data_IF_320650394888
#
_entry.id   IF_320650394888
#
_cell.length_a   1.000
_cell.length_b   1.000
_cell.length_c   1.000
_cell.angle_alpha   90.00
_cell.angle_beta   90.00
_cell.angle_gamma   90.00
#
_symmetry.space_group_name_H-M   'P 1'
#
loop_
_entity.id
_entity.type
_entity.pdbx_description
1 polymer ?
#
# COMPACT_ATOMS: atom_id res chain seq x y z
N UNK A 1 -30.03 48.54 -27.19
CA UNK A 1 -28.90 48.43 -26.86
C UNK A 1 -28.99 47.85 -25.24
N UNK A 2 -29.85 46.35 -25.27
CA UNK A 2 -29.61 45.91 -23.86
C UNK A 2 -29.90 43.93 -24.82
N UNK A 3 -28.44 43.67 -24.59
CA UNK A 3 -28.45 42.02 -24.99
C UNK A 3 -27.41 41.25 -25.62
N UNK A 4 -26.17 42.23 -25.09
CA UNK A 4 -24.25 41.75 -25.49
C UNK A 4 -23.93 41.55 -24.59
N UNK A 5 -24.07 42.05 -23.24
CA UNK A 5 -22.96 41.51 -22.11
C UNK A 5 -23.40 39.97 -21.52
N UNK A 6 -23.71 39.21 -21.99
CA UNK A 6 -24.30 37.56 -21.25
C UNK A 6 -23.64 36.70 -21.74
N UNK A 7 -23.20 36.89 -23.09
CA UNK A 7 -22.14 35.83 -23.63
C UNK A 7 -20.93 35.71 -23.21
N UNK A 8 -20.06 36.24 -23.12
CA UNK A 8 -18.97 36.51 -22.78
C UNK A 8 -18.58 36.07 -21.52
N UNK A 9 -19.24 35.45 -20.72
CA UNK A 9 -19.24 35.10 -19.23
C UNK A 9 -19.30 34.01 -18.78
N UNK A 10 -20.35 33.04 -20.65
CA UNK A 10 -20.16 31.39 -19.87
C UNK A 10 -19.51 30.99 -20.86
N UNK A 11 -18.42 31.36 -21.60
CA UNK A 11 -17.23 30.68 -22.44
C UNK A 11 -16.23 30.91 -21.24
N UNK A 12 -16.13 31.51 -20.58
CA UNK A 12 -15.04 31.48 -19.60
C UNK A 12 -14.88 30.25 -18.50
N UNK A 13 -16.41 29.61 -18.24
CA UNK A 13 -16.38 28.38 -17.84
C UNK A 13 -16.01 27.23 -18.31
N UNK A 14 -16.00 27.20 -19.41
CA UNK A 14 -15.74 25.79 -20.34
C UNK A 14 -14.12 25.30 -20.34
N UNK A 15 -13.00 26.75 -20.11
CA UNK A 15 -11.85 25.48 -20.40
C UNK A 15 -11.11 25.39 -18.71
N UNK A 16 -12.23 25.29 -17.57
CA UNK A 16 -11.48 24.70 -16.12
C UNK A 16 -11.81 23.13 -16.06
N UNK A 17 -11.89 22.69 -17.29
CA UNK A 17 -11.64 21.33 -17.12
C UNK A 17 -10.70 20.16 -18.05
N UNK A 18 -9.43 20.91 -18.41
CA UNK A 18 -8.52 20.27 -18.66
C UNK A 18 -7.81 19.57 -17.13
N UNK A 19 -7.68 18.43 -17.04
CA UNK A 19 -7.06 17.83 -15.76
C UNK A 19 -5.72 17.81 -15.82
N UNK A 20 -5.25 18.14 -14.77
CA UNK A 20 -3.66 18.82 -14.51
C UNK A 20 -2.88 18.16 -15.56
N UNK A 21 -2.31 19.22 -16.51
CA UNK A 21 -1.44 18.84 -17.29
C UNK A 21 -0.41 17.60 -16.80
N UNK A 22 0.40 16.97 -16.97
CA UNK A 22 1.21 16.42 -16.63
C UNK A 22 2.70 17.31 -16.62
N UNK A 23 2.48 17.82 -15.44
CA UNK A 23 4.06 18.12 -14.82
C UNK A 23 5.28 17.47 -15.69
N UNK A 24 6.01 17.65 -16.71
CA UNK A 24 6.93 16.80 -16.61
C UNK A 24 8.08 16.15 -15.71
N UNK A 25 7.81 17.26 -14.52
CA UNK A 25 8.42 16.29 -13.03
C UNK A 25 8.06 15.57 -12.54
N UNK A 26 6.77 14.91 -13.11
CA UNK A 26 5.92 13.47 -12.04
C UNK A 26 6.15 12.55 -12.06
N UNK A 27 7.10 11.85 -13.05
CA UNK A 27 7.70 10.50 -13.34
C UNK A 27 9.06 11.23 -12.86
N UNK A 28 9.50 10.42 -11.74
CA UNK A 28 10.37 10.14 -11.04
C UNK A 28 11.53 9.44 -11.84
N UNK A 29 10.64 8.36 -12.77
CA UNK A 29 11.67 7.08 -13.92
C UNK A 29 11.32 7.99 -15.07
N UNK A 30 11.15 9.28 -15.20
CA UNK A 30 11.03 9.87 -16.73
C UNK A 30 12.76 9.52 -16.99
N UNK A 31 12.93 9.71 -18.53
CA UNK A 31 14.48 9.69 -19.02
C UNK A 31 14.93 10.57 -18.46
N UNK A 32 14.86 12.05 -18.42
CA UNK A 32 15.62 13.40 -17.94
C UNK A 32 15.84 12.93 -16.66
N UNK A 33 15.57 12.30 -15.83
CA UNK A 33 15.85 12.53 -14.33
C UNK A 33 16.43 11.05 -14.35
N UNK A 34 16.69 9.83 -14.92
CA UNK A 34 17.32 8.80 -15.48
C UNK A 34 18.59 9.29 -15.90
N UNK A 35 19.06 9.57 -16.75
CA UNK A 35 20.03 10.09 -17.58
C UNK A 35 21.00 10.87 -16.70
N UNK A 36 19.85 12.29 -15.93
CA UNK A 36 20.74 12.88 -15.27
C UNK A 36 21.67 12.05 -13.46
N UNK A 37 20.04 11.56 -13.66
CA UNK A 37 21.09 10.24 -12.34
C UNK A 37 22.47 9.39 -12.67
N UNK A 38 22.77 9.35 -13.99
CA UNK A 38 23.32 8.36 -14.12
C UNK A 38 24.68 9.11 -14.41
N UNK A 39 24.57 10.53 -15.01
CA UNK A 39 25.76 11.44 -15.25
C UNK A 39 26.42 11.52 -13.56
N UNK A 40 25.19 11.75 -12.41
CA UNK A 40 25.62 12.39 -11.43
C UNK A 40 26.70 11.18 -10.89
N UNK A 41 25.94 10.03 -11.08
CA UNK A 41 26.92 8.65 -10.11
C UNK A 41 28.35 8.08 -11.12
N UNK A 42 28.11 8.46 -12.39
CA UNK A 42 29.93 8.03 -13.22
C UNK A 42 30.50 9.25 -12.38
N UNK A 43 30.53 10.63 -12.36
CA UNK A 43 31.27 11.42 -11.84
C UNK A 43 31.46 11.28 -9.80
N UNK A 44 30.24 10.94 -9.44
CA UNK A 44 30.42 11.08 -7.56
C UNK A 44 31.76 10.44 -7.66
N UNK A 45 32.02 8.82 -8.09
CA UNK A 45 32.83 7.65 -8.28
C UNK A 45 33.85 7.66 -9.10
N UNK A 46 33.98 8.55 -9.80
CA UNK A 46 35.45 9.19 -10.84
C UNK A 46 36.47 9.77 -10.21
N UNK A 47 36.45 11.08 -8.99
CA UNK A 47 37.41 11.36 -8.52
C UNK A 47 36.88 12.50 -7.56
N UNK A 48 37.43 12.48 -6.33
CA UNK A 48 37.23 13.70 -5.44
C UNK A 48 36.63 15.17 -6.21
N UNK A 49 37.21 15.77 -6.98
CA UNK A 49 37.04 16.95 -7.58
C UNK A 49 35.66 16.36 -8.21
N UNK A 50 35.17 15.54 -8.81
CA UNK A 50 34.67 15.49 -9.86
C UNK A 50 33.45 15.08 -8.88
N UNK A 51 33.65 14.38 -7.87
CA UNK A 51 32.65 13.64 -6.63
C UNK A 51 32.04 15.51 -6.10
N UNK A 52 32.47 16.27 -5.95
CA UNK A 52 32.08 17.65 -5.12
C UNK A 52 31.11 18.40 -5.89
N UNK A 53 31.44 18.67 -7.09
CA UNK A 53 31.03 18.91 -8.21
C UNK A 53 29.09 18.04 -8.63
N UNK A 54 29.50 16.95 -8.81
CA UNK A 54 28.57 16.06 -9.06
C UNK A 54 27.06 16.16 -8.01
N UNK A 55 28.05 16.14 -6.76
CA UNK A 55 26.86 16.52 -5.34
C UNK A 55 26.45 17.86 -5.74
N UNK A 56 27.23 18.85 -5.84
CA UNK A 56 26.93 20.08 -6.08
C UNK A 56 25.72 20.29 -6.98
N UNK A 57 25.84 19.46 -8.23
CA UNK A 57 24.38 19.78 -9.25
C UNK A 57 23.37 19.01 -8.88
N UNK A 58 23.73 17.84 -7.90
CA UNK A 58 22.43 16.77 -7.69
C UNK A 58 21.86 17.43 -6.56
N UNK A 59 22.45 18.46 -5.36
CA UNK A 59 22.08 19.62 -4.10
C UNK A 59 20.87 20.34 -5.10
N UNK A 60 21.89 21.26 -6.36
CA UNK A 60 21.06 22.32 -7.21
C UNK A 60 19.47 21.51 -7.39
N UNK A 61 19.61 20.41 -8.14
CA UNK A 61 18.48 19.83 -8.91
C UNK A 61 17.53 19.66 -8.10
N UNK A 62 17.56 18.50 -6.88
CA UNK A 62 17.05 17.99 -5.85
C UNK A 62 16.27 19.38 -5.10
N UNK A 63 17.10 20.67 -4.76
CA UNK A 63 16.30 21.59 -3.85
C UNK A 63 15.08 22.27 -4.57
N UNK A 64 15.44 22.44 -6.25
CA UNK A 64 14.57 23.62 -7.65
C UNK A 64 14.29 22.79 -8.89
N UNK A 65 14.61 21.44 -8.83
CA UNK A 65 13.85 21.25 -9.72
C UNK A 65 13.63 19.31 -9.90
N UNK A 66 13.64 18.67 -8.68
CA UNK A 66 13.42 17.49 -8.41
C UNK A 66 11.87 17.21 -8.86
N UNK A 67 11.87 15.80 -8.37
CA UNK A 67 10.05 15.15 -9.20
C UNK A 67 9.52 15.39 -7.91
N UNK A 68 8.17 15.54 -7.54
CA UNK A 68 6.60 15.90 -7.28
C UNK A 68 7.53 15.06 -5.87
N UNK A 69 7.80 13.77 -5.92
CA UNK A 69 7.99 12.52 -4.99
C UNK A 69 9.50 12.49 -4.35
N UNK A 70 10.25 13.26 -4.45
CA UNK A 70 11.25 13.66 -3.83
C UNK A 70 12.46 12.40 -4.04
N UNK A 71 12.64 11.75 -5.55
CA UNK A 71 13.42 10.66 -5.80
C UNK A 71 15.34 11.15 -5.64
N UNK A 72 15.25 12.58 -6.41
CA UNK A 72 17.04 13.16 -5.95
C UNK A 72 17.10 13.70 -5.32
N UNK A 73 16.46 13.92 -4.43
CA UNK A 73 16.61 14.34 -2.40
C UNK A 73 16.70 12.88 -1.56
N UNK A 74 15.77 11.79 -2.49
CA UNK A 74 16.35 10.79 -1.74
C UNK A 74 17.72 9.97 -2.22
N UNK A 75 18.12 9.97 -3.74
CA UNK A 75 19.06 9.37 -4.10
C UNK A 75 20.62 10.76 -3.48
N UNK A 76 20.86 12.09 -3.41
CA UNK A 76 21.70 12.48 -2.56
C UNK A 76 21.83 12.23 -1.05
N UNK A 77 21.02 12.35 -0.51
CA UNK A 77 20.59 11.23 1.05
C UNK A 77 21.16 10.27 0.98
N UNK A 78 20.79 9.29 0.38
CA UNK A 78 21.92 7.49 0.71
C UNK A 78 23.45 7.94 -0.02
N UNK A 79 23.97 8.73 -0.84
CA UNK A 79 25.09 8.96 -1.18
C UNK A 79 26.39 9.88 -0.19
N UNK A 80 25.68 10.61 0.33
CA UNK A 80 25.65 11.12 1.53
C UNK A 80 25.94 10.08 2.81
N UNK A 81 24.53 9.77 2.82
CA UNK A 81 24.67 9.08 4.31
C UNK A 81 25.64 7.61 4.18
N UNK A 82 26.32 7.53 3.37
CA UNK A 82 27.15 5.86 2.80
C UNK A 82 28.84 6.45 2.89
N UNK A 83 28.99 8.08 2.42
CA UNK A 83 29.80 8.99 2.89
C UNK A 83 30.17 9.03 4.09
N UNK A 84 29.49 8.76 4.91
CA UNK A 84 29.27 9.45 6.70
C UNK A 84 29.01 10.38 6.98
N UNK A 85 28.37 11.31 5.82
CA UNK A 85 27.81 12.92 5.95
C UNK A 85 26.55 12.77 6.29
N UNK A 86 26.42 12.13 7.64
CA UNK A 86 25.32 12.18 8.17
C UNK A 86 23.65 13.20 8.11
N UNK A 87 24.59 14.72 8.70
CA UNK A 87 23.82 15.99 8.63
C UNK A 87 23.39 16.35 7.08
N UNK A 88 24.29 15.94 5.90
CA UNK A 88 23.87 16.60 4.35
C UNK A 88 22.72 15.71 4.01
N UNK A 89 22.97 14.15 5.05
CA UNK A 89 22.07 13.13 4.72
C UNK A 89 20.66 13.28 4.85
N UNK A 90 20.85 13.51 6.74
CA UNK A 90 19.72 14.14 7.25
C UNK A 90 18.64 15.08 6.45
N UNK A 91 19.19 16.22 5.94
CA UNK A 91 18.65 17.18 5.20
C UNK A 91 18.14 17.15 3.74
N UNK A 92 18.77 15.88 3.21
CA UNK A 92 18.67 15.21 1.95
C UNK A 92 17.60 14.68 1.97
N UNK A 93 17.14 13.94 3.41
CA UNK A 93 15.59 12.70 3.41
C UNK A 93 14.37 13.96 4.12
N UNK A 94 15.09 15.05 4.75
CA UNK A 94 14.14 15.67 5.07
C UNK A 94 13.42 16.11 4.21
N UNK A 95 13.97 17.17 2.84
CA UNK A 95 13.64 17.51 1.53
C UNK A 95 12.83 16.27 0.89
N UNK A 96 13.25 15.05 0.79
CA UNK A 96 12.51 14.00 0.48
C UNK A 96 11.21 13.59 0.70
N UNK A 97 11.41 13.55 1.83
CA UNK A 97 9.54 13.57 2.89
C UNK A 97 8.85 14.26 2.40
N UNK A 98 9.51 16.19 2.62
CA UNK A 98 8.78 17.21 2.16
C UNK A 98 7.70 16.75 0.65
N UNK A 99 8.70 16.55 0.00
CA UNK A 99 8.39 16.20 -1.06
C UNK A 99 6.93 15.00 -1.23
N UNK A 100 6.97 14.03 -0.73
CA UNK A 100 6.50 12.97 -0.27
C UNK A 100 6.53 12.60 0.65
N UNK A 101 5.31 12.93 1.31
CA UNK A 101 5.04 12.47 3.32
C UNK A 101 4.37 11.35 3.63
N UNK A 102 3.96 10.68 3.00
CA UNK A 102 3.41 9.17 3.14
C UNK A 102 4.59 8.42 2.76
N UNK A 103 5.88 8.38 2.44
CA UNK A 103 6.74 7.27 2.06
C UNK A 103 7.24 6.85 2.68
N UNK A 104 7.08 5.83 3.32
CA UNK A 104 7.80 4.92 4.62
C UNK A 104 9.23 4.48 4.67
N UNK A 105 9.78 4.76 3.55
CA UNK A 105 11.11 4.46 3.17
C UNK A 105 12.08 5.80 3.35
N UNK A 106 11.09 6.72 3.19
CA UNK A 106 12.22 8.08 4.06
C UNK A 106 11.92 7.88 5.04
N UNK A 107 11.09 8.37 5.70
CA UNK A 107 10.66 7.89 6.97
C UNK A 107 11.82 7.70 7.80
N UNK A 108 11.93 6.52 7.64
CA UNK A 108 13.22 5.38 8.32
C UNK A 108 14.39 5.81 7.88
N UNK A 109 14.49 6.44 6.84
CA UNK A 109 15.62 7.08 6.33
C UNK A 109 15.98 8.56 7.11
N UNK A 110 15.19 9.39 7.23
CA UNK A 110 15.47 10.77 7.82
C UNK A 110 15.81 10.44 9.26
N UNK A 111 14.55 9.16 9.44
CA UNK A 111 15.57 8.43 10.93
C UNK A 111 16.38 8.22 11.17
N UNK A 112 17.15 7.19 10.47
CA UNK A 112 18.56 6.80 10.29
C UNK A 112 19.35 8.17 10.75
N UNK A 113 19.55 8.57 9.71
CA UNK A 113 20.82 9.89 9.30
C UNK A 113 20.36 10.82 10.97
N UNK A 114 19.40 11.22 11.77
CA UNK A 114 19.21 11.64 12.16
C UNK A 114 19.54 11.31 13.92
N UNK A 115 19.30 9.41 14.23
CA UNK A 115 20.73 9.25 15.19
C UNK A 115 21.62 9.20 14.88
N UNK A 116 22.36 8.65 13.67
CA UNK A 116 23.96 8.87 13.13
C UNK A 116 23.93 10.48 13.49
N UNK A 117 23.28 11.49 13.07
CA UNK A 117 23.60 12.93 13.36
C UNK A 117 23.31 14.11 14.63
N UNK A 118 23.26 13.49 15.44
CA UNK A 118 22.56 13.76 16.52
C UNK A 118 21.65 14.37 16.09
N UNK A 119 20.41 14.63 15.52
CA UNK A 119 19.83 15.81 14.75
C UNK A 119 17.78 14.92 15.50
N UNK A 120 18.09 14.02 16.43
CA UNK A 120 16.93 13.58 16.42
C UNK A 120 15.69 14.78 17.44
N UNK A 121 16.49 15.82 18.01
CA UNK A 121 16.03 16.65 18.50
C UNK A 121 15.48 17.78 17.73
N UNK A 122 15.80 18.05 16.33
CA UNK A 122 15.06 19.15 15.28
C UNK A 122 13.87 17.89 14.79
N UNK A 123 14.18 17.10 14.56
CA UNK A 123 13.30 15.92 14.48
C UNK A 123 12.08 15.68 15.25
N UNK A 124 11.95 16.06 16.02
CA UNK A 124 11.24 15.94 17.11
C UNK A 124 10.39 17.23 16.87
N UNK A 125 11.26 18.60 16.71
CA UNK A 125 10.23 19.51 16.41
C UNK A 125 9.68 19.79 14.96
N UNK A 126 9.69 18.66 14.06
CA UNK A 126 9.45 18.91 12.93
C UNK A 126 7.33 18.99 12.89
N UNK A 127 7.46 18.31 14.00
CA UNK A 127 5.81 18.20 13.84
C UNK A 127 5.31 17.13 14.81
N UNK A 128 4.07 16.51 14.50
CA UNK A 128 3.72 15.20 15.35
C UNK A 128 4.44 14.10 15.02
N UNK A 129 4.38 13.83 13.55
CA UNK A 129 5.19 12.85 13.06
C UNK A 129 6.42 12.67 13.43
N UNK A 130 7.16 13.56 13.56
CA UNK A 130 8.73 13.70 13.30
C UNK A 130 9.01 13.57 14.66
N UNK A 131 8.20 14.23 16.06
CA UNK A 131 7.99 13.81 17.32
C UNK A 131 7.92 12.47 17.61
N UNK A 132 6.78 11.56 16.97
CA UNK A 132 6.83 10.19 16.94
C UNK A 132 8.13 9.02 16.26
N UNK A 133 8.83 9.93 14.96
CA UNK A 133 10.00 9.45 14.90
C UNK A 133 11.23 9.16 15.68
N UNK A 134 11.13 10.01 16.43
CA UNK A 134 12.13 10.86 17.42
C UNK A 134 11.71 10.16 18.43
N UNK A 135 10.80 9.79 19.36
CA UNK A 135 10.25 8.89 20.16
C UNK A 135 10.67 7.79 20.06
N UNK A 136 10.51 7.09 18.48
CA UNK A 136 10.73 5.81 18.49
C UNK A 136 12.01 5.22 18.43
N UNK A 137 12.73 6.37 17.74
CA UNK A 137 14.42 5.47 18.13
C UNK A 137 14.94 6.05 19.25
N UNK A 138 14.42 6.59 20.30
CA UNK A 138 15.19 7.00 21.54
C UNK A 138 14.54 5.60 22.46
N UNK A 139 13.13 4.96 22.09
CA UNK A 139 12.90 3.80 22.76
C UNK A 139 13.71 2.44 22.10
N UNK A 140 13.94 2.98 20.94
CA UNK A 140 14.86 1.01 20.40
C UNK A 140 16.04 1.77 21.00
N UNK A 141 16.73 2.89 21.33
CA UNK A 141 18.03 2.64 21.76
C UNK A 141 18.15 2.50 23.48
N UNK A 142 16.98 3.07 23.88
CA UNK A 142 16.95 3.08 25.55
C UNK A 142 16.76 1.18 25.59
N UNK A 143 15.68 0.44 24.53
CA UNK A 143 15.31 -1.05 24.73
C UNK A 143 17.04 -2.23 24.85
N UNK A 144 17.95 -1.49 23.62
CA UNK A 144 19.36 -1.87 23.40
C UNK A 144 19.93 -1.91 24.30
N UNK A 145 20.00 -0.59 25.08
CA UNK A 145 21.21 -0.45 26.49
C UNK A 145 20.39 -0.88 27.69
N UNK A 146 21.10 -2.11 27.94
CA UNK A 146 21.07 -2.59 29.40
C UNK A 146 20.43 -1.84 30.33
N UNK A 147 21.55 -0.71 30.86
CA UNK A 147 21.85 0.62 31.58
C UNK A 147 20.51 1.67 31.93
N UNK A 148 19.86 1.65 30.00
CA UNK A 148 18.70 2.30 30.23
C UNK A 148 17.57 1.91 29.45
N UNK A 149 17.73 0.94 29.91
CA UNK A 149 16.42 -0.21 29.60
C UNK A 149 15.23 0.18 30.84
N UNK A 150 15.34 0.29 32.12
CA UNK A 150 14.27 0.75 33.26
C UNK A 150 13.81 2.29 32.83
N UNK A 151 14.35 3.03 31.92
CA UNK A 151 13.59 4.07 31.36
C UNK A 151 13.32 4.22 30.34
N UNK A 152 13.12 3.43 29.47
CA UNK A 152 12.37 2.86 27.99
C UNK A 152 10.60 3.20 28.57
N UNK A 153 10.45 2.79 29.53
CA UNK A 153 8.80 2.64 29.94
C UNK A 153 7.76 3.87 29.36
N UNK A 154 7.97 4.75 29.99
CA UNK A 154 7.80 5.84 29.52
C UNK A 154 7.68 6.01 28.13
N UNK A 155 8.33 6.46 27.39
CA UNK A 155 8.43 6.46 25.95
C UNK A 155 7.81 4.73 25.18
N UNK A 156 7.80 4.00 25.54
CA UNK A 156 7.18 2.93 25.51
C UNK A 156 5.72 2.55 25.52
N UNK A 157 4.82 3.36 26.65
CA UNK A 157 4.09 3.43 26.63
C UNK A 157 3.20 4.72 25.61
N UNK A 158 3.51 5.31 25.73
CA UNK A 158 3.43 6.79 24.33
C UNK A 158 3.53 5.99 23.39
N UNK A 159 4.31 5.36 22.72
CA UNK A 159 3.94 4.49 21.46
C UNK A 159 3.10 3.90 21.58
N UNK A 160 2.60 2.65 22.65
CA UNK A 160 1.94 2.22 22.87
C UNK A 160 0.06 2.95 22.15
N UNK A 161 0.50 3.93 23.34
CA UNK A 161 -1.25 4.64 23.13
C UNK A 161 -1.18 5.23 21.80
N UNK A 162 0.03 5.58 20.86
CA UNK A 162 -0.20 6.27 19.55
C UNK A 162 -0.19 4.90 18.74
N UNK A 163 -0.49 3.81 18.94
CA UNK A 163 -0.75 2.64 18.10
C UNK A 163 0.23 2.22 17.48
N UNK A 164 1.68 2.59 17.84
CA UNK A 164 2.86 2.18 16.77
C UNK A 164 3.40 1.03 17.10
N UNK A 165 2.71 0.41 18.11
CA UNK A 165 3.22 -0.92 18.41
C UNK A 165 2.32 -2.17 18.09
N UNK A 166 2.99 -3.15 17.74
CA UNK A 166 2.21 -4.29 17.52
C UNK A 166 2.17 -5.40 18.97
N UNK A 167 1.14 -6.35 18.92
CA UNK A 167 2.00 -7.35 19.87
C UNK A 167 2.88 -8.49 19.36
N UNK A 168 3.47 -8.66 17.84
CA UNK A 168 4.14 -9.45 17.59
C UNK A 168 5.71 -8.55 17.64
N UNK A 169 6.08 -7.37 18.05
CA UNK A 169 6.73 -6.23 18.30
C UNK A 169 7.09 -6.85 19.95
N UNK A 170 6.53 -6.89 20.46
CA UNK A 170 6.09 -7.45 21.82
C UNK A 170 7.52 -9.26 22.38
N UNK A 171 6.60 -9.69 20.92
CA UNK A 171 7.18 -10.97 21.11
C UNK A 171 8.46 -11.34 20.48
N UNK A 172 8.48 -10.55 19.37
CA UNK A 172 10.12 -10.25 18.69
C UNK A 172 10.79 -9.17 18.25
N UNK A 173 11.71 -9.07 17.95
CA UNK A 173 12.77 -8.00 17.86
C UNK A 173 12.95 -7.15 19.50
N UNK A 174 14.03 -5.67 18.78
CA UNK A 174 14.10 -4.61 19.90
C UNK A 174 13.36 -4.25 21.20
N UNK A 175 11.70 -4.56 20.95
CA UNK A 175 11.25 -4.11 22.12
C UNK A 175 10.80 -5.24 22.89
N UNK A 176 11.15 -6.39 22.52
CA UNK A 176 11.06 -7.56 23.25
C UNK A 176 11.84 -7.85 24.81
N UNK A 177 12.97 -7.61 24.13
CA UNK A 177 13.51 -7.14 25.64
C UNK A 177 13.49 -6.08 27.03
N UNK A 178 13.01 -5.12 26.18
CA UNK A 178 12.18 -4.45 27.29
C UNK A 178 10.84 -4.74 27.46
N UNK A 179 10.38 -4.82 26.79
CA UNK A 179 9.04 -5.30 27.92
C UNK A 179 9.10 -6.68 28.29
N UNK A 180 9.81 -7.38 27.99
CA UNK A 180 10.19 -8.64 29.61
C UNK A 180 10.95 -8.29 30.55
N UNK A 181 11.37 -7.23 30.63
CA UNK A 181 12.09 -6.40 31.61
C UNK A 181 11.40 -5.67 32.51
N UNK A 182 9.95 -4.99 32.00
CA UNK A 182 9.33 -4.22 32.85
C UNK A 182 8.12 -5.01 33.67
N UNK A 183 7.80 -4.56 34.42
CA UNK A 183 7.38 -4.99 35.76
C UNK A 183 6.13 -5.66 35.19
N UNK A 184 4.75 -6.29 36.42
CA UNK A 184 3.68 -6.89 35.88
C UNK A 184 2.62 -6.03 35.60
N UNK A 185 2.70 -4.67 36.37
CA UNK A 185 1.77 -3.27 36.63
C UNK A 185 1.90 -2.60 35.03
N UNK A 186 3.62 -2.40 34.88
CA UNK A 186 4.08 -1.75 33.26
C UNK A 186 3.30 -2.55 31.84
N UNK A 187 3.56 -4.24 32.24
CA UNK A 187 3.12 -4.67 31.47
C UNK A 187 1.53 -4.51 30.83
N UNK A 188 0.41 -4.74 32.21
CA UNK A 188 -0.54 -4.50 32.11
C UNK A 188 -1.03 -2.82 32.12
N UNK A 189 -0.78 -2.02 31.71
CA UNK A 189 -0.92 -0.46 31.83
C UNK A 189 -0.82 -0.81 29.71
N UNK A 190 0.23 -1.46 29.73
CA UNK A 190 0.69 -1.30 27.72
C UNK A 190 -0.13 -2.01 27.00
N UNK A 191 -0.65 -3.34 27.37
CA UNK A 191 -1.42 -4.63 26.64
C UNK A 191 -2.74 -3.91 26.23
N UNK A 192 -3.47 -2.87 27.11
CA UNK A 192 -4.78 -2.51 26.43
C UNK A 192 -4.52 -1.90 24.78
N UNK A 193 -3.05 -1.22 24.73
CA UNK A 193 -3.17 0.02 23.54
C UNK A 193 -2.43 -0.96 22.54
N UNK A 194 -2.26 -2.30 22.38
CA UNK A 194 -1.33 -2.96 22.07
C UNK A 194 -2.25 -3.73 20.47
N UNK A 195 -2.01 -2.87 19.46
CA UNK A 195 -2.80 -4.10 17.53
C UNK A 195 -2.16 -5.11 17.45
N UNK A 196 -2.86 -5.79 17.21
CA UNK A 196 -2.40 -7.21 16.30
C UNK A 196 -1.86 -6.62 14.94
N UNK A 197 -0.70 -7.12 14.66
CA UNK A 197 -0.12 -6.37 13.26
C UNK A 197 -1.15 -7.03 12.46
N UNK A 198 -1.30 -5.19 11.52
CA UNK A 198 -2.40 -5.83 10.53
C UNK A 198 -2.09 -6.07 9.37
N UNK A 199 -0.59 -6.38 9.07
CA UNK A 199 -0.07 -6.22 7.54
C UNK A 199 0.51 -7.64 7.57
N UNK A 200 -0.14 -8.90 7.29
CA UNK A 200 -0.05 -10.24 6.29
C UNK A 200 0.84 -9.55 5.08
N UNK A 201 1.57 -9.36 4.69
CA UNK A 201 1.70 -9.29 3.20
C UNK A 201 1.76 -9.62 2.16
N UNK A 202 1.11 -11.47 2.51
CA UNK A 202 0.53 -12.12 1.86
C UNK A 202 -0.99 -11.71 1.31
N UNK A 203 -1.81 -11.24 2.39
CA UNK A 203 -3.14 -10.63 2.20
C UNK A 203 -2.98 -9.72 1.57
N UNK A 204 -1.71 -8.56 1.72
CA UNK A 204 -2.22 -7.70 1.06
C UNK A 204 -1.70 -7.63 -0.60
N UNK A 205 -0.67 -8.40 -1.16
CA UNK A 205 -0.29 -8.66 -1.67
C UNK A 205 -1.74 -9.46 -2.99
N UNK A 206 -2.11 -10.28 -2.02
CA UNK A 206 -3.54 -10.85 -3.14
C UNK A 206 -4.69 -9.87 -2.93
N UNK A 207 -4.54 -9.28 -1.94
CA UNK A 207 -6.03 -7.79 -2.20
C UNK A 207 -5.69 -6.96 -3.33
N UNK A 208 -3.91 -6.62 -3.58
CA UNK A 208 -4.01 -5.99 -4.70
C UNK A 208 -3.98 -6.48 -5.83
N UNK A 209 -3.56 -7.61 -6.17
CA UNK A 209 -4.10 -8.57 -7.31
C UNK A 209 -5.79 -9.06 -7.70
N UNK A 210 -6.39 -9.11 -6.51
CA UNK A 210 -7.64 -9.38 -6.56
C UNK A 210 -7.98 -7.73 -7.29
N UNK A 211 -7.65 -6.67 -6.46
CA UNK A 211 -8.31 -5.12 -7.02
C UNK A 211 -7.86 -5.03 -8.97
N UNK A 212 -6.26 -5.64 -9.27
CA UNK A 212 -5.98 -5.26 -10.33
C UNK A 212 -6.78 -6.38 -11.28
N UNK A 213 -7.66 -7.45 -10.87
CA UNK A 213 -7.97 -8.26 -11.64
C UNK A 213 -9.64 -7.83 -12.17
N UNK A 214 -9.55 -7.52 -13.14
CA UNK A 214 -11.16 -7.18 -14.25
C UNK A 214 -12.30 -7.80 -13.45
N UNK A 215 -12.25 -9.16 -13.19
CA UNK A 215 -13.04 -10.17 -12.93
C UNK A 215 -13.95 -9.63 -11.45
N UNK A 216 -13.04 -9.61 -10.73
CA UNK A 216 -12.88 -9.28 -8.93
C UNK A 216 -14.58 -8.00 -9.00
N UNK A 217 -14.92 -7.55 -9.97
CA UNK A 217 -16.20 -6.78 -10.31
C UNK A 217 -17.49 -7.75 -9.97
N UNK A 218 -17.41 -8.31 -10.65
CA UNK A 218 -18.43 -9.95 -10.63
C UNK A 218 -18.11 -10.71 -10.19
N UNK A 219 -17.16 -11.29 -9.59
CA UNK A 219 -16.82 -12.46 -9.05
C UNK A 219 -15.87 -12.57 -8.35
N UNK A 220 -15.63 -13.48 -7.20
CA UNK A 220 -14.47 -13.13 -6.16
C UNK A 220 -13.43 -14.13 -6.80
N UNK A 221 -12.08 -12.93 -6.70
CA UNK A 221 -11.08 -13.93 -7.52
C UNK A 221 -10.30 -14.41 -6.15
N UNK A 222 -10.28 -13.98 -4.86
CA UNK A 222 -9.29 -13.97 -3.65
C UNK A 222 -8.59 -15.26 -4.02
N UNK A 223 -9.59 -16.34 -3.49
CA UNK A 223 -9.09 -17.60 -3.63
C UNK A 223 -8.23 -18.40 -5.09
N UNK A 224 -8.53 -17.85 -6.04
CA UNK A 224 -7.81 -18.20 -7.51
C UNK A 224 -6.10 -17.06 -7.10
N UNK A 225 -6.38 -16.14 -6.61
CA UNK A 225 -5.08 -15.37 -6.21
C UNK A 225 -4.67 -15.84 -5.17
N UNK A 226 -4.65 -16.56 -4.21
CA UNK A 226 -4.51 -17.17 -2.96
C UNK A 226 -3.88 -18.33 -3.46
N UNK A 227 -4.00 -19.40 -4.53
CA UNK A 227 -3.45 -20.38 -5.14
C UNK A 227 -3.98 -21.34 -4.24
N UNK A 228 -5.46 -21.20 -4.13
CA UNK A 228 -5.46 -22.19 -2.84
C UNK A 228 -7.48 -22.51 -3.06
N UNK A 229 -7.77 -23.53 -2.86
CA UNK A 229 -9.39 -24.30 -2.85
C UNK A 229 -10.20 -23.63 -1.50
N UNK A 230 -10.61 -23.45 -1.66
CA UNK A 230 -12.02 -22.35 -0.12
C UNK A 230 -12.42 -23.95 0.36
N UNK A 231 -11.97 -23.85 1.36
CA UNK A 231 -12.72 -24.52 2.54
C UNK A 231 -13.93 -24.88 2.74
N UNK A 232 -14.67 -25.70 3.14
CA UNK A 232 -16.17 -25.94 3.40
C UNK A 232 -16.49 -24.67 4.25
N UNK A 233 -17.82 -24.63 4.09
CA UNK A 233 -17.83 -23.43 4.81
C UNK A 233 -17.80 -21.45 4.84
N UNK A 234 -17.09 -21.22 4.11
CA UNK A 234 -16.62 -20.16 3.50
C UNK A 234 -17.71 -19.62 2.26
N UNK A 235 -17.94 -18.22 3.56
CA UNK A 235 -18.68 -17.10 2.22
C UNK A 235 -17.86 -16.48 1.34
N UNK A 236 -18.44 -16.36 0.41
CA UNK A 236 -18.16 -15.46 -0.77
C UNK A 236 -18.38 -14.28 -0.85
N UNK A 237 -17.06 -13.39 -1.02
CA UNK A 237 -17.85 -11.62 -1.08
C UNK A 237 -19.23 -11.72 -2.08
N UNK A 238 -18.85 -12.04 -2.98
CA UNK A 238 -19.46 -11.77 -4.29
C UNK A 238 -20.95 -12.74 -4.58
N UNK A 239 -22.04 -12.30 -4.47
CA UNK A 239 -23.23 -12.75 -4.68
C UNK A 239 -22.88 -13.74 -5.83
N UNK A 240 -22.64 -13.55 -7.06
CA UNK A 240 -22.37 -14.86 -7.96
C UNK A 240 -21.72 -15.67 -7.84
N UNK A 241 -20.57 -15.88 -7.13
CA UNK A 241 -19.52 -16.56 -6.87
C UNK A 241 -20.22 -17.21 -5.60
N UNK A 242 -21.23 -16.97 -4.55
CA UNK A 242 -22.18 -17.48 -3.84
C UNK A 242 -22.78 -18.75 -4.21
N UNK A 243 -23.77 -17.81 -5.19
CA UNK A 243 -24.52 -18.79 -6.26
C UNK A 243 -23.96 -20.08 -6.57
N UNK A 244 -22.71 -19.68 -7.42
CA UNK A 244 -22.12 -20.80 -8.18
C UNK A 244 -21.61 -21.20 -6.90
N UNK A 245 -20.72 -21.24 -5.94
CA UNK A 245 -20.66 -22.23 -4.83
C UNK A 245 -21.16 -23.58 -4.66
N UNK A 246 -23.04 -22.47 -4.28
CA UNK A 246 -23.89 -23.58 -3.84
C UNK A 246 -24.79 -24.88 -5.20
N UNK A 247 -24.44 -24.49 -6.07
CA UNK A 247 -24.67 -25.12 -7.35
C UNK A 247 -23.26 -26.31 -7.03
N UNK A 248 -21.95 -25.65 -7.53
CA UNK A 248 -20.87 -26.74 -7.26
C UNK A 248 -21.66 -28.21 -6.24
N UNK A 249 -21.90 -27.17 -5.07
CA UNK A 249 -21.83 -28.48 -3.78
C UNK A 249 -23.22 -29.32 -4.04
N UNK A 250 -24.28 -28.60 -4.46
CA UNK A 250 -25.52 -29.22 -4.73
C UNK A 250 -25.30 -30.61 -6.43
N UNK A 251 -24.16 -29.97 -7.20
CA UNK A 251 -23.79 -30.82 -7.70
C UNK A 251 -23.05 -32.31 -7.09
N UNK A 252 -21.96 -32.41 -6.68
CA UNK A 252 -21.66 -32.98 -5.91
C UNK A 252 -22.60 -33.78 -5.28
N UNK A 253 -23.37 -33.41 -4.29
CA UNK A 253 -24.49 -34.42 -4.06
C UNK A 253 -25.38 -34.73 -5.05
N UNK A 254 -25.52 -34.65 -5.83
CA UNK A 254 -26.64 -34.72 -6.61
C UNK A 254 -28.11 -34.60 -6.79
N UNK A 255 -28.34 -33.24 -5.71
CA UNK A 255 -29.32 -32.47 -5.30
C UNK A 255 -29.82 -31.68 -6.42
N UNK A 256 -30.41 -32.28 -7.47
CA UNK A 256 -31.53 -31.25 -8.51
C UNK A 256 -32.09 -30.22 -8.37
N UNK A 257 -32.83 -30.57 -7.03
CA UNK A 257 -33.42 -29.23 -6.89
C UNK A 257 -33.06 -27.76 -6.46
N UNK A 258 -32.21 -28.12 -5.23
CA UNK A 258 -31.61 -27.42 -4.55
C UNK A 258 -30.16 -26.86 -5.70
N UNK A 259 -29.59 -27.45 -6.86
CA UNK A 259 -28.98 -26.73 -7.78
C UNK A 259 -29.91 -25.97 -9.45
N UNK A 260 -30.92 -26.71 -9.73
CA UNK A 260 -31.50 -25.71 -10.06
C UNK A 260 -31.98 -24.52 -9.33
N UNK A 261 -32.42 -24.53 -7.88
CA UNK A 261 -32.88 -22.92 -7.71
C UNK A 261 -31.37 -22.30 -7.44
N UNK A 262 -30.18 -22.74 -7.01
CA UNK A 262 -28.92 -22.36 -6.85
C UNK A 262 -28.18 -21.49 -8.28
N UNK A 263 -28.37 -22.21 -9.72
CA UNK A 263 -28.64 -21.81 -10.74
C UNK A 263 -29.53 -20.87 -11.28
N UNK A 264 -30.95 -20.34 -10.89
CA UNK A 264 -32.03 -19.68 -10.65
C UNK A 264 -31.17 -18.64 -10.12
N UNK A 265 -30.98 -18.36 -8.68
CA UNK A 265 -30.05 -17.28 -8.10
C UNK A 265 -28.54 -16.79 -8.94
N UNK A 266 -27.93 -17.77 -9.57
CA UNK A 266 -27.05 -17.09 -10.50
C UNK A 266 -27.18 -16.55 -11.15
N UNK A 267 -27.97 -16.78 -12.19
CA UNK A 267 -28.55 -16.26 -13.58
C UNK A 267 -29.39 -14.85 -13.26
N UNK A 268 -30.03 -14.78 -11.93
CA UNK A 268 -30.51 -13.94 -11.77
C UNK A 268 -29.44 -12.73 -11.33
N UNK A 269 -28.19 -13.02 -10.58
CA UNK A 269 -27.44 -12.11 -10.02
C UNK A 269 -26.19 -11.70 -11.80
N UNK A 270 -25.90 -12.25 -12.62
CA UNK A 270 -25.42 -12.10 -13.71
C UNK A 270 -26.84 -10.85 -14.63
N UNK A 271 -27.56 -11.32 -14.18
CA UNK A 271 -28.76 -10.30 -14.68
C UNK A 271 -28.64 -8.92 -14.56
N UNK A 272 -28.80 -8.74 -12.69
CA UNK A 272 -28.11 -7.63 -12.19
C UNK A 272 -26.79 -7.32 -12.45
N UNK A 273 -25.63 -7.96 -12.67
CA UNK A 273 -24.48 -7.24 -13.10
C UNK A 273 -24.50 -6.52 -14.42
N UNK A 274 -25.16 -7.53 -15.42
CA UNK A 274 -25.73 -6.77 -16.72
C UNK A 274 -26.13 -5.32 -16.82
N UNK A 275 -26.89 -5.44 -15.47
CA UNK A 275 -27.20 -3.48 -15.71
C UNK A 275 -26.51 -2.74 -15.44
N UNK A 276 -25.22 -3.27 -14.42
CA UNK A 276 -24.31 -1.66 -14.01
C UNK A 276 -23.48 -1.20 -14.72
N UNK A 277 -22.64 -1.46 -15.73
CA UNK A 277 -21.78 -1.23 -16.87
C UNK A 277 -21.88 -1.92 -17.58
N UNK A 278 -21.23 -0.97 -19.07
CA UNK A 278 -20.80 -1.89 -20.08
C UNK A 278 -19.71 -3.18 -19.92
N UNK A 279 -18.54 -3.01 -19.10
CA UNK A 279 -17.52 -3.50 -18.47
C UNK A 279 -18.18 -4.96 -17.66
N UNK A 280 -19.16 -4.46 -16.69
CA UNK A 280 -19.78 -5.49 -16.02
C UNK A 280 -20.75 -6.32 -16.69
N UNK A 281 -21.27 -5.85 -17.75
CA UNK A 281 -22.15 -6.98 -18.68
C UNK A 281 -21.55 -7.74 -19.44
N UNK A 282 -19.92 -7.37 -19.91
CA UNK A 282 -19.13 -7.86 -20.76
C UNK A 282 -18.26 -9.07 -19.82
N UNK A 283 -18.04 -8.84 -19.12
CA UNK A 283 -17.79 -10.42 -17.71
C UNK A 283 -18.72 -10.76 -17.36
N UNK A 284 -19.84 -10.48 -16.78
CA UNK A 284 -20.96 -11.30 -16.92
C UNK A 284 -21.27 -12.29 -17.55
N UNK A 285 -21.39 -11.83 -19.15
CA UNK A 285 -20.92 -12.66 -20.59
C UNK A 285 -20.51 -13.33 -19.77
N UNK A 286 -19.27 -13.08 -20.28
CA UNK A 286 -17.99 -14.24 -19.86
C UNK A 286 -18.19 -15.48 -18.84
N UNK A 287 -19.00 -15.35 -17.83
CA UNK A 287 -18.84 -15.36 -16.74
C UNK A 287 -20.13 -17.36 -16.73
N UNK A 288 -21.29 -16.64 -17.80
CA UNK A 288 -22.65 -17.46 -18.16
C UNK A 288 -22.07 -18.20 -19.20
N UNK A 289 -21.14 -17.65 -19.93
CA UNK A 289 -20.52 -18.71 -20.99
C UNK A 289 -19.90 -19.52 -20.45
N UNK A 290 -18.92 -19.49 -19.73
CA UNK A 290 -17.95 -20.36 -18.44
C UNK A 290 -18.85 -21.44 -17.95
N UNK A 291 -20.23 -21.15 -17.42
CA UNK A 291 -20.77 -21.52 -16.79
C UNK A 291 -20.99 -23.01 -17.44
N UNK A 292 -22.09 -22.31 -18.54
CA UNK A 292 -22.37 -23.45 -19.44
C UNK A 292 -21.53 -24.36 -19.89
N UNK A 293 -20.49 -24.06 -20.16
CA UNK A 293 -19.29 -25.27 -20.80
C UNK A 293 -19.00 -26.13 -19.77
N UNK A 294 -18.58 -25.35 -18.06
CA UNK A 294 -18.54 -25.95 -17.25
C UNK A 294 -19.90 -27.07 -17.00
N UNK A 295 -20.94 -26.87 -16.85
CA UNK A 295 -21.94 -27.63 -16.78
C UNK A 295 -21.75 -29.13 -17.86
N UNK A 296 -21.92 -28.39 -18.83
CA UNK A 296 -21.58 -29.40 -20.18
C UNK A 296 -20.62 -30.25 -20.29
N UNK A 297 -19.33 -30.26 -19.35
CA UNK A 297 -17.91 -30.72 -19.92
C UNK A 297 -17.78 -31.36 -18.83
N UNK A 298 -17.70 -30.62 -17.28
CA UNK A 298 -16.98 -31.14 -16.41
C UNK A 298 -17.67 -31.70 -15.72
N UNK A 299 -16.91 -32.82 -15.02
CA UNK A 299 -17.45 -34.45 -14.52
C UNK A 299 -18.07 -34.16 -13.26
N UNK A 300 -17.54 -32.84 -12.09
CA UNK A 300 -18.53 -32.76 -11.18
C UNK A 300 -19.87 -32.47 -11.61
N UNK A 301 -20.40 -32.01 -12.60
CA UNK A 301 -21.19 -31.00 -12.72
C UNK A 301 -22.27 -32.92 -13.60
N UNK A 302 -21.64 -33.69 -14.10
CA UNK A 302 -22.42 -34.52 -15.01
C UNK A 302 -23.87 -35.22 -14.57
N UNK A 303 -24.38 -34.88 -13.10
CA UNK A 303 -25.29 -35.60 -12.56
C UNK A 303 -26.42 -34.14 -12.94
N UNK A 304 -25.91 -33.36 -12.99
CA UNK A 304 -26.85 -31.49 -13.35
C UNK A 304 -26.61 -31.21 -14.45
N UNK A 305 -25.61 -31.97 -15.62
CA UNK A 305 -25.42 -31.73 -16.80
C UNK A 305 -26.43 -30.98 -17.67
N UNK A 306 -27.73 -31.62 -17.58
CA UNK A 306 -28.67 -30.82 -18.01
C UNK A 306 -29.61 -29.39 -18.02
N UNK A 307 -29.15 -29.15 -16.91
CA UNK A 307 -29.29 -27.80 -16.30
C UNK A 307 -28.66 -27.14 -17.38
N UNK A 308 -27.74 -27.48 -17.99
CA UNK A 308 -26.70 -26.30 -18.88
C UNK A 308 -27.92 -25.58 -19.88
N UNK A 309 -29.10 -26.47 -20.19
CA UNK A 309 -30.34 -25.89 -21.39
C UNK A 309 -31.04 -24.71 -20.90
N UNK A 310 -30.67 -24.65 -19.49
CA UNK A 310 -31.32 -23.32 -18.64
C UNK A 310 -30.33 -21.97 -18.86
N UNK A 311 -29.49 -22.00 -19.24
CA UNK A 311 -28.31 -20.85 -19.54
C UNK A 311 -28.42 -20.57 -20.68
#
# INVERSE_FOLDING_TARGET
MKAFGGFLLVLSFYFACTGPTKNPTRDPYSLETLTFLEEVLLDVWESSDSRENALSRLRYVCRNRDTDDGFLCYTWGLIEFKSGNYNESYTAFKLALEKNPNDSLYKNLLRLSAVKSNNLEDLANSGEEGRVIALYSETISSCQTESKRANAYTSFLELARAGHLTKDMLKKGVFSLCFASFSEVQKSEILPWMKTARTNYADRLVADKVKADPFSRVWDTSFYHKGAEPKEGIFYSHPISEAWRKLRLAAKSGNEAQARESLHQFQNEIAIAKKKSKTEANLALALERSAKLLLEQDPVYAKISFLAKEL
#
